data_IF_899810707833
#
_entry.id   IF_899810707833
#
_cell.length_a   1.000
_cell.length_b   1.000
_cell.length_c   1.000
_cell.angle_alpha   90.00
_cell.angle_beta   90.00
_cell.angle_gamma   90.00
#
_symmetry.space_group_name_H-M   'P 1'
#
loop_
_entity.id
_entity.type
_entity.pdbx_description
1 polymer ?
#
# COMPACT_ATOMS: atom_id res chain seq x y z
N UNK A 1 -9.85 -13.71 23.90
CA UNK A 1 -9.79 -12.03 23.38
C UNK A 1 -9.19 -12.37 22.20
N UNK A 2 -9.33 -11.35 21.02
CA UNK A 2 -8.50 -11.41 19.81
C UNK A 2 -7.49 -10.44 19.97
N UNK A 3 -5.98 -11.07 20.12
CA UNK A 3 -4.78 -10.10 20.16
C UNK A 3 -4.75 -9.28 18.76
N UNK A 4 -4.34 -8.05 19.49
CA UNK A 4 -3.14 -7.41 18.06
C UNK A 4 -2.96 -7.87 16.77
N UNK A 5 -2.32 -8.89 17.39
CA UNK A 5 -1.86 -9.56 15.98
C UNK A 5 -2.14 -10.31 15.08
N UNK A 6 -3.49 -10.74 15.56
CA UNK A 6 -4.48 -11.91 15.23
C UNK A 6 -5.97 -10.91 14.47
N UNK A 7 -5.65 -9.43 15.07
CA UNK A 7 -6.87 -8.94 14.37
C UNK A 7 -5.91 -8.03 12.82
N UNK A 8 -4.40 -7.87 13.23
CA UNK A 8 -3.80 -8.08 11.90
C UNK A 8 -3.63 -8.93 11.08
N UNK A 9 -3.69 -9.93 11.49
CA UNK A 9 -3.45 -10.84 10.14
C UNK A 9 -4.79 -11.04 9.41
N UNK A 10 -5.86 -11.18 10.16
CA UNK A 10 -7.25 -11.28 9.64
C UNK A 10 -7.42 -10.00 8.65
N UNK A 11 -6.95 -8.57 9.01
CA UNK A 11 -7.65 -7.92 8.31
C UNK A 11 -6.86 -6.72 8.04
N UNK A 12 -5.31 -7.25 8.39
CA UNK A 12 -4.49 -5.95 7.52
C UNK A 12 -3.89 -6.22 6.40
N UNK A 13 -4.14 -7.29 5.64
CA UNK A 13 -4.04 -7.65 4.05
C UNK A 13 -5.29 -6.66 3.48
N UNK A 14 -6.56 -7.39 4.02
CA UNK A 14 -7.51 -6.36 3.30
C UNK A 14 -7.92 -5.02 3.46
N UNK A 15 -7.28 -4.64 4.70
CA UNK A 15 -7.62 -2.90 4.74
C UNK A 15 -6.13 -2.28 3.71
N UNK A 16 -5.31 -3.05 3.71
CA UNK A 16 -4.23 -2.48 2.89
C UNK A 16 -4.63 -2.88 0.68
N UNK A 17 -5.17 -3.70 0.87
CA UNK A 17 -5.89 -3.70 -0.59
C UNK A 17 -6.89 -3.12 -0.89
N UNK A 18 -7.97 -2.51 0.19
CA UNK A 18 -9.03 -1.87 0.09
C UNK A 18 -8.15 -0.30 0.03
N UNK A 19 -7.14 -0.03 0.48
CA UNK A 19 -6.74 1.55 0.67
C UNK A 19 -6.38 1.31 -1.12
N UNK A 20 -5.21 0.66 -1.43
CA UNK A 20 -5.14 0.52 -2.87
C UNK A 20 -6.54 0.53 -4.25
N UNK A 21 -7.40 0.15 -3.55
CA UNK A 21 -8.42 1.07 -4.52
C UNK A 21 -8.87 1.94 -4.59
N UNK A 22 -8.85 2.08 -3.23
CA UNK A 22 -9.59 3.84 -3.02
C UNK A 22 -8.48 4.59 -3.71
N UNK A 23 -7.33 4.40 -3.82
CA UNK A 23 -6.33 5.38 -4.50
C UNK A 23 -6.00 5.44 -5.44
N UNK A 24 -6.09 3.98 -6.07
CA UNK A 24 -6.33 3.46 -7.78
C UNK A 24 -7.38 5.09 -8.05
N UNK A 25 -8.83 4.49 -7.94
CA UNK A 25 -9.98 5.47 -8.34
C UNK A 25 -9.57 7.18 -8.23
N UNK A 26 -9.34 7.75 -7.27
CA UNK A 26 -8.63 8.67 -7.00
C UNK A 26 -7.81 9.08 -7.49
N UNK A 27 -6.80 8.74 -7.89
CA UNK A 27 -5.51 8.92 -9.06
C UNK A 27 -6.36 8.64 -10.15
N UNK A 28 -7.35 8.23 -10.81
CA UNK A 28 -7.45 7.80 -12.26
C UNK A 28 -8.77 9.25 -12.30
N UNK A 29 -9.31 9.41 -11.47
CA UNK A 29 -10.15 10.34 -11.04
C UNK A 29 -9.66 11.76 -11.82
N UNK A 30 -8.30 11.82 -10.91
CA UNK A 30 -7.58 13.42 -11.20
C UNK A 30 -7.20 12.98 -12.61
N UNK A 31 -6.24 11.88 -12.89
CA UNK A 31 -5.83 11.61 -14.28
C UNK A 31 -6.71 12.26 -15.34
N UNK A 32 -7.98 11.52 -15.19
CA UNK A 32 -9.00 11.75 -15.96
C UNK A 32 -9.55 13.24 -16.59
N UNK A 33 -9.59 14.32 -15.24
CA UNK A 33 -9.53 15.23 -14.99
C UNK A 33 -8.86 16.43 -15.84
N UNK A 34 -7.30 15.71 -15.83
CA UNK A 34 -6.24 16.46 -16.90
C UNK A 34 -6.36 15.92 -18.32
N UNK A 35 -6.90 14.73 -18.79
CA UNK A 35 -6.95 14.51 -19.82
C UNK A 35 -5.51 13.21 -20.00
N UNK A 36 -4.78 13.00 -18.76
CA UNK A 36 -3.98 11.85 -18.67
C UNK A 36 -4.81 10.26 -18.89
N UNK A 37 -3.79 9.48 -19.42
CA UNK A 37 -4.31 8.38 -19.45
C UNK A 37 -4.46 7.20 -18.00
N UNK A 38 -5.42 6.45 -18.20
CA UNK A 38 -5.68 5.67 -16.53
C UNK A 38 -5.23 4.55 -16.74
N UNK A 39 -4.54 4.68 -14.98
CA UNK A 39 -3.10 3.31 -14.48
C UNK A 39 -4.27 1.96 -13.84
N UNK A 40 -3.54 0.90 -14.40
CA UNK A 40 -3.80 0.03 -13.34
C UNK A 40 -3.44 -0.44 -11.97
N UNK A 41 -4.25 -1.25 -11.51
CA UNK A 41 -4.07 -1.95 -10.10
C UNK A 41 -2.77 -2.39 -9.86
N UNK A 42 -2.32 -3.10 -11.00
CA UNK A 42 -0.73 -3.25 -11.60
C UNK A 42 0.10 -2.55 -11.45
N UNK A 43 -0.11 -1.04 -11.95
CA UNK A 43 0.91 -0.24 -11.95
C UNK A 43 1.01 0.65 -10.87
N UNK A 44 0.04 0.55 -9.91
CA UNK A 44 0.15 0.82 -8.16
C UNK A 44 0.74 -0.45 -7.94
N UNK A 45 1.10 -1.45 -7.96
CA UNK A 45 1.42 -2.37 -7.34
C UNK A 45 2.98 -2.80 -7.38
N UNK A 46 3.11 -2.92 -8.82
CA UNK A 46 4.73 -2.19 -9.22
C UNK A 46 5.85 -1.04 -8.68
N UNK A 47 5.07 -0.16 -8.58
CA UNK A 47 5.53 1.40 -7.99
C UNK A 47 5.80 1.41 -6.78
N UNK A 48 4.79 0.55 -5.60
CA UNK A 48 5.27 0.27 -4.81
C UNK A 48 5.76 -0.88 -3.87
N UNK A 49 6.28 -1.98 -4.84
CA UNK A 49 7.11 -2.98 -4.78
C UNK A 49 8.61 -2.13 -4.81
N UNK A 50 8.45 -1.43 -5.93
CA UNK A 50 9.68 -0.52 -6.75
C UNK A 50 10.14 0.24 -5.27
N UNK A 51 9.26 0.79 -4.23
CA UNK A 51 9.45 2.34 -3.65
C UNK A 51 9.87 1.22 -2.12
N UNK A 52 9.12 0.20 -2.12
CA UNK A 52 9.97 -0.39 -0.85
C UNK A 52 10.88 -1.44 -0.94
N UNK A 53 11.45 -1.68 -2.27
CA UNK A 53 12.73 -2.23 -2.63
C UNK A 53 14.12 -1.38 -2.55
N UNK A 54 13.64 -0.25 -2.48
CA UNK A 54 14.57 1.12 -3.35
C UNK A 54 14.75 1.72 -1.60
N UNK A 55 14.06 1.29 -1.12
CA UNK A 55 14.01 2.35 0.44
C UNK A 55 14.63 1.73 1.33
N UNK A 56 16.00 2.41 1.62
CA UNK A 56 16.80 1.53 2.69
C UNK A 56 15.96 0.81 3.88
N UNK A 57 15.91 -0.09 4.14
CA UNK A 57 15.47 -0.81 5.63
C UNK A 57 15.20 0.00 6.60
N UNK A 58 14.15 0.10 6.54
CA UNK A 58 13.48 1.58 7.98
C UNK A 58 14.43 0.94 9.22
N UNK A 59 15.73 1.46 9.22
CA UNK A 59 16.97 1.71 10.38
C UNK A 59 16.36 2.35 11.44
N UNK A 60 15.09 2.70 11.96
CA UNK A 60 14.43 3.10 13.03
C UNK A 60 13.27 2.20 13.47
N UNK A 61 13.03 0.88 12.61
CA UNK A 61 12.16 -0.44 12.93
C UNK A 61 13.00 -1.37 13.26
N UNK A 62 13.98 -1.35 13.18
CA UNK A 62 15.57 -2.25 14.19
C UNK A 62 14.71 -1.86 15.15
N UNK A 63 14.40 -2.02 16.25
CA UNK A 63 14.26 -2.46 18.12
C UNK A 63 15.12 -3.97 17.79
N UNK A 64 16.06 -4.01 18.89
CA UNK A 64 16.30 -4.62 19.48
C UNK A 64 15.56 -5.63 19.99
N UNK A 65 15.58 -6.85 19.28
CA UNK A 65 14.70 -8.15 19.91
C UNK A 65 15.21 -8.51 21.51
N UNK A 66 14.72 -8.55 21.97
CA UNK A 66 15.07 -8.87 23.19
C UNK A 66 15.13 -10.28 23.50
#
# INVERSE_FOLDING_TARGET
>A
MLSRDNLFIQFGPKLIESLFFVLLDEINTLRSAQGQPIVSMQDLIDNASNHVNSSPDYSWMSYPIP
#
